data_IF_818201844758
#
_entry.id   IF_818201844758
#
_cell.length_a   1.000
_cell.length_b   1.000
_cell.length_c   1.000
_cell.angle_alpha   90.00
_cell.angle_beta   90.00
_cell.angle_gamma   90.00
#
_symmetry.space_group_name_H-M   'P 1'
#
loop_
_entity.id
_entity.type
_entity.pdbx_description
1 polymer ?
#
# COMPACT_ATOMS: atom_id res chain seq x y z
N UNK A 1 -6.13 -23.63 22.69
CA UNK A 1 -6.82 -23.10 21.69
C UNK A 1 -5.31 -23.21 20.50
N UNK A 2 -5.81 -24.26 19.50
CA UNK A 2 -4.88 -24.90 18.55
C UNK A 2 -5.62 -25.06 17.46
N UNK A 3 -6.41 -24.77 16.73
CA UNK A 3 -7.05 -24.98 15.72
C UNK A 3 -6.39 -24.82 14.24
N UNK A 4 -6.16 -26.18 13.74
CA UNK A 4 -6.04 -26.58 12.60
C UNK A 4 -6.05 -25.46 11.45
N UNK A 5 -5.25 -25.35 11.08
CA UNK A 5 -4.56 -25.22 10.13
C UNK A 5 -5.30 -25.68 8.88
N UNK A 6 -6.35 -25.75 8.81
CA UNK A 6 -7.16 -26.27 7.89
C UNK A 6 -7.08 -26.17 6.22
N UNK A 7 -6.39 -26.83 5.15
CA UNK A 7 -6.21 -26.40 3.90
C UNK A 7 -7.71 -26.40 3.10
N UNK A 8 -8.53 -25.14 3.73
CA UNK A 8 -8.97 -24.60 2.62
C UNK A 8 -8.68 -24.08 1.36
N UNK A 9 -8.09 -24.72 0.71
CA UNK A 9 -7.77 -24.13 -0.65
C UNK A 9 -8.53 -24.61 -1.37
N UNK A 10 -9.37 -23.59 -1.80
CA UNK A 10 -10.24 -23.37 -2.27
C UNK A 10 -10.42 -24.10 -4.24
N UNK A 11 -11.00 -24.83 -4.06
CA UNK A 11 -11.07 -25.47 -5.65
C UNK A 11 -11.35 -24.55 -7.06
N UNK A 12 -11.79 -23.45 -5.93
CA UNK A 12 -11.96 -22.26 -7.27
C UNK A 12 -10.51 -21.13 -7.11
N UNK A 13 -9.85 -21.26 -6.99
CA UNK A 13 -8.59 -20.74 -7.18
C UNK A 13 -7.93 -21.19 -8.04
N UNK A 14 -7.71 -22.41 -7.82
CA UNK A 14 -7.29 -23.81 -8.59
C UNK A 14 -7.97 -23.58 -10.27
N UNK A 15 -9.10 -23.14 -9.88
CA UNK A 15 -9.45 -22.76 -11.45
C UNK A 15 -9.33 -21.24 -12.18
N UNK A 16 -8.83 -20.36 -11.27
CA UNK A 16 -8.43 -19.16 -11.83
C UNK A 16 -7.01 -19.46 -12.61
N UNK A 17 -6.43 -20.80 -12.67
CA UNK A 17 -5.01 -20.97 -13.07
C UNK A 17 -5.16 -21.19 -14.37
N UNK A 18 -6.67 -21.42 -15.00
CA UNK A 18 -6.74 -21.50 -16.37
C UNK A 18 -6.59 -20.22 -16.99
N UNK A 19 -6.39 -18.85 -16.79
CA UNK A 19 -6.00 -17.79 -16.80
C UNK A 19 -4.71 -18.02 -18.10
N UNK A 20 -3.95 -18.92 -17.45
CA UNK A 20 -2.45 -19.16 -18.03
C UNK A 20 -2.57 -20.14 -19.40
N UNK A 21 -3.89 -20.38 -19.69
CA UNK A 21 -3.76 -21.07 -20.84
C UNK A 21 -3.57 -20.35 -22.17
N UNK A 22 -3.83 -18.98 -22.58
CA UNK A 22 -3.27 -18.17 -23.32
C UNK A 22 -2.06 -18.19 -23.70
N UNK A 23 -0.88 -18.09 -22.47
CA UNK A 23 0.56 -18.49 -22.56
C UNK A 23 0.55 -19.64 -23.18
N UNK A 24 0.19 -20.98 -23.47
CA UNK A 24 0.67 -22.26 -24.42
C UNK A 24 0.06 -21.64 -25.67
N UNK A 25 -0.99 -20.69 -26.29
CA UNK A 25 -0.68 -20.43 -27.33
C UNK A 25 0.30 -19.82 -28.05
N UNK A 26 1.20 -18.35 -27.18
CA UNK A 26 2.04 -18.20 -27.14
C UNK A 26 3.39 -19.58 -27.27
N UNK A 27 3.42 -20.35 -26.76
CA UNK A 27 4.24 -22.13 -26.79
C UNK A 27 4.52 -22.36 -28.56
N UNK A 28 3.36 -22.15 -28.94
CA UNK A 28 2.36 -22.79 -30.28
C UNK A 28 2.67 -21.95 -31.73
N UNK A 29 3.00 -20.90 -31.36
CA UNK A 29 3.89 -19.47 -32.34
C UNK A 29 4.98 -19.21 -32.29
N UNK A 30 5.79 -19.59 -33.48
CA UNK A 30 7.59 -19.36 -32.91
C UNK A 30 7.99 -17.96 -32.84
N UNK A 31 6.88 -16.88 -34.08
CA UNK A 31 7.00 -15.64 -33.90
C UNK A 31 6.82 -14.86 -32.51
N UNK A 32 5.50 -15.12 -32.05
CA UNK A 32 5.47 -14.94 -30.44
C UNK A 32 6.63 -15.46 -29.21
N UNK A 33 7.17 -16.58 -29.46
CA UNK A 33 8.21 -16.80 -28.26
C UNK A 33 9.50 -16.01 -28.69
N UNK A 34 9.73 -15.65 -29.69
CA UNK A 34 11.00 -14.62 -29.81
C UNK A 34 10.75 -13.52 -29.20
N UNK A 35 9.48 -12.77 -29.44
CA UNK A 35 9.27 -11.53 -28.63
C UNK A 35 9.16 -11.82 -26.76
N UNK A 36 8.41 -13.15 -26.84
CA UNK A 36 8.60 -12.88 -25.23
C UNK A 36 10.00 -13.31 -24.69
N UNK A 37 11.02 -14.59 -25.49
CA UNK A 37 12.32 -14.07 -24.97
C UNK A 37 13.23 -12.97 -25.06
N UNK A 38 13.00 -11.35 -26.17
CA UNK A 38 13.43 -10.66 -26.37
C UNK A 38 13.04 -10.31 -24.79
N UNK A 39 11.79 -9.97 -24.60
CA UNK A 39 11.27 -8.95 -23.40
C UNK A 39 12.36 -9.62 -22.12
N UNK A 40 12.12 -11.12 -21.40
CA UNK A 40 13.11 -11.48 -20.37
C UNK A 40 14.15 -11.06 -20.59
N UNK A 41 15.13 -11.43 -21.60
CA UNK A 41 16.07 -10.47 -21.84
C UNK A 41 16.50 -9.31 -21.07
N UNK A 42 15.50 -8.41 -21.74
CA UNK A 42 15.79 -6.86 -21.15
C UNK A 42 15.13 -6.67 -20.27
N UNK A 43 14.50 -7.32 -19.03
CA UNK A 43 14.22 -7.22 -17.75
C UNK A 43 15.52 -7.92 -16.61
N UNK A 44 16.16 -8.36 -17.31
CA UNK A 44 17.67 -8.71 -16.57
C UNK A 44 18.34 -7.62 -16.02
N UNK A 45 18.85 -6.21 -16.81
CA UNK A 45 19.23 -5.44 -16.94
C UNK A 45 18.52 -4.33 -15.89
N UNK A 46 17.24 -3.78 -16.03
CA UNK A 46 16.49 -3.29 -15.43
C UNK A 46 16.23 -3.85 -13.92
N UNK A 47 16.28 -4.83 -13.70
CA UNK A 47 16.57 -5.31 -12.33
C UNK A 47 17.86 -5.34 -11.27
N UNK A 48 18.49 -4.25 -12.07
CA UNK A 48 20.00 -3.75 -11.14
C UNK A 48 19.22 -2.89 -10.67
N UNK A 49 18.55 -1.81 -11.73
CA UNK A 49 17.92 -0.22 -11.44
C UNK A 49 17.04 -0.74 -10.55
N UNK A 50 16.26 -2.05 -10.33
CA UNK A 50 14.99 -2.29 -9.48
C UNK A 50 15.76 -2.37 -8.20
N UNK A 51 16.84 -3.30 -8.32
CA UNK A 51 17.30 -3.18 -6.75
C UNK A 51 17.70 -2.05 -6.67
N UNK A 52 18.25 -1.18 -6.81
CA UNK A 52 18.71 0.59 -6.31
C UNK A 52 17.80 0.78 -6.08
N UNK A 53 16.43 1.03 -6.74
CA UNK A 53 15.23 1.86 -5.94
C UNK A 53 14.53 1.41 -5.08
N UNK A 54 14.78 0.00 -4.91
CA UNK A 54 14.26 -0.68 -3.79
C UNK A 54 14.95 -0.42 -2.44
N UNK A 55 16.09 0.00 -2.47
CA UNK A 55 16.98 0.02 -1.33
C UNK A 55 16.58 1.91 -0.89
N UNK A 56 16.33 2.40 -2.27
CA UNK A 56 16.16 3.56 -1.66
C UNK A 56 14.45 4.04 -0.76
N UNK A 57 13.73 2.94 -1.54
CA UNK A 57 12.71 2.63 -0.85
C UNK A 57 12.68 2.71 0.74
N UNK A 58 12.97 1.41 0.55
CA UNK A 58 13.46 1.04 2.36
C UNK A 58 13.98 2.14 2.94
N UNK A 59 15.38 2.74 2.96
CA UNK A 59 15.40 4.20 3.28
C UNK A 59 14.27 5.01 3.64
N UNK A 60 13.51 5.04 2.99
CA UNK A 60 12.50 6.34 2.81
C UNK A 60 11.32 6.07 3.73
N UNK A 61 11.07 4.68 3.85
CA UNK A 61 10.03 3.97 4.80
C UNK A 61 10.61 3.67 5.68
N UNK A 62 11.52 3.72 6.74
CA UNK A 62 12.30 3.48 7.68
C UNK A 62 12.48 4.96 8.31
N UNK A 63 12.87 6.01 7.10
CA UNK A 63 12.88 6.99 8.18
C UNK A 63 11.30 7.74 8.01
N UNK A 64 10.16 7.29 7.36
CA UNK A 64 8.78 7.37 7.48
C UNK A 64 8.13 6.87 8.78
N UNK A 65 8.83 5.59 8.64
CA UNK A 65 7.81 4.72 9.99
C UNK A 65 8.45 5.78 11.53
N UNK A 66 9.54 5.74 11.39
CA UNK A 66 10.12 6.41 12.21
C UNK A 66 9.57 7.83 13.22
N UNK A 67 9.49 8.49 11.70
CA UNK A 67 8.82 9.79 12.38
C UNK A 67 7.21 9.72 12.42
N UNK A 68 6.33 9.11 11.41
CA UNK A 68 4.99 8.94 10.89
C UNK A 68 4.39 8.03 12.16
N UNK A 69 5.14 7.33 13.18
CA UNK A 69 4.20 5.74 13.71
C UNK A 69 3.44 6.46 14.43
N UNK A 70 1.91 5.54 13.68
CA UNK A 70 1.14 6.12 14.49
C UNK A 70 -0.24 7.12 14.61
N UNK A 71 0.55 8.31 13.71
CA UNK A 71 -0.25 9.69 13.26
C UNK A 71 -1.44 9.34 12.37
N UNK A 72 -1.14 8.52 11.39
CA UNK A 72 -2.49 8.14 10.78
C UNK A 72 -3.88 7.58 11.02
N UNK A 73 -3.49 7.41 12.61
CA UNK A 73 -5.15 7.23 13.40
C UNK A 73 -5.81 7.88 14.13
N UNK A 74 -5.04 9.04 13.96
CA UNK A 74 -5.90 10.03 15.00
C UNK A 74 -6.79 10.40 13.26
N UNK A 75 -8.25 11.02 13.90
CA UNK A 75 -9.31 11.82 12.85
C UNK A 75 -10.01 12.50 14.19
N UNK A 76 -10.79 13.79 13.32
CA UNK A 76 -11.70 14.59 14.00
C UNK A 76 -12.89 13.54 14.22
N UNK A 77 -13.54 13.23 15.39
CA UNK A 77 -14.71 12.93 16.15
C UNK A 77 -15.72 14.07 16.04
N UNK A 78 -17.07 13.92 16.33
CA UNK A 78 -17.93 14.86 16.72
C UNK A 78 -18.33 14.03 18.23
N UNK A 79 -17.99 15.30 19.27
CA UNK A 79 -18.32 15.36 20.73
C UNK A 79 -19.73 14.79 20.75
N UNK A 80 -20.93 14.96 20.48
CA UNK A 80 -22.18 14.54 20.28
C UNK A 80 -22.49 13.16 20.38
N UNK A 81 -22.31 12.99 18.46
CA UNK A 81 -22.73 11.35 17.73
C UNK A 81 -21.15 10.87 18.10
N UNK A 82 -20.04 10.62 18.25
CA UNK A 82 -18.77 10.08 18.15
C UNK A 82 -18.58 9.48 16.96
N UNK A 83 -19.02 10.27 15.84
CA UNK A 83 -18.97 9.59 14.62
C UNK A 83 -17.47 10.20 13.52
N UNK A 84 -17.01 9.97 12.79
CA UNK A 84 -15.83 11.14 11.88
C UNK A 84 -16.47 12.02 11.18
N UNK A 85 -16.54 13.26 11.61
CA UNK A 85 -16.84 13.79 10.31
C UNK A 85 -16.03 14.15 9.25
N UNK A 86 -14.43 14.21 9.32
CA UNK A 86 -13.67 14.28 7.87
C UNK A 86 -12.85 12.89 8.52
N UNK A 87 -12.27 12.58 6.93
CA UNK A 87 -11.53 11.20 6.48
C UNK A 87 -9.98 12.27 6.12
N UNK A 88 -9.54 13.05 7.25
CA UNK A 88 -8.46 13.90 7.45
C UNK A 88 -7.28 13.56 9.12
N UNK A 89 -6.02 13.46 8.75
CA UNK A 89 -5.58 13.21 10.30
C UNK A 89 -5.82 14.29 11.01
N UNK A 90 -6.15 14.19 12.30
CA UNK A 90 -5.87 16.10 12.84
C UNK A 90 -4.43 15.42 13.66
N UNK A 91 -4.56 16.76 14.52
CA UNK A 91 -3.33 17.25 15.40
C UNK A 91 -3.56 17.75 16.41
N UNK A 92 -3.27 17.79 17.74
CA UNK A 92 -3.36 18.61 18.90
C UNK A 92 -3.17 20.07 18.94
N UNK A 93 -1.88 20.45 18.43
CA UNK A 93 -1.03 21.37 18.28
C UNK A 93 -0.94 21.86 17.07
N UNK A 94 -1.11 23.61 16.97
CA UNK A 94 -0.16 23.89 15.42
C UNK A 94 1.37 23.37 15.95
N UNK A 95 1.96 23.53 14.38
CA UNK A 95 1.45 23.38 12.77
C UNK A 95 0.57 22.79 12.42
N UNK A 96 -0.04 21.30 12.96
CA UNK A 96 -1.14 20.48 12.71
C UNK A 96 -2.21 21.04 12.18
N UNK A 97 -2.87 19.84 11.32
CA UNK A 97 -4.30 20.49 11.09
C UNK A 97 -5.58 20.36 12.39
N UNK A 98 -6.09 21.28 12.58
CA UNK A 98 -7.10 21.44 14.14
C UNK A 98 -8.17 21.04 13.70
N UNK A 99 -9.00 20.08 14.53
CA UNK A 99 -10.52 20.26 14.01
C UNK A 99 -11.08 21.18 14.47
N UNK A 100 -12.45 21.36 13.67
CA UNK A 100 -13.36 22.65 13.53
C UNK A 100 -13.77 22.83 15.06
N UNK A 101 -14.41 23.90 15.10
CA UNK A 101 -15.27 23.74 17.08
C UNK A 101 -16.54 22.52 17.16
N UNK A 102 -16.37 21.79 18.15
CA UNK A 102 -17.08 20.80 18.44
C UNK A 102 -16.75 19.30 17.93
N UNK A 103 -15.63 19.56 17.50
CA UNK A 103 -15.07 18.03 17.10
C UNK A 103 -13.74 17.83 17.99
N UNK A 104 -13.22 16.89 18.43
CA UNK A 104 -11.96 16.45 19.14
C UNK A 104 -11.37 15.34 18.61
N UNK A 105 -9.89 15.59 18.29
CA UNK A 105 -8.73 14.68 17.62
C UNK A 105 -8.73 13.90 18.81
N UNK A 106 -9.10 12.52 18.42
CA UNK A 106 -8.98 11.40 18.57
C UNK A 106 -8.89 10.10 17.87
N UNK A 107 -7.54 9.54 18.78
CA UNK A 107 -7.08 8.24 17.91
C UNK A 107 -8.20 6.91 17.92
N UNK A 108 -8.94 6.54 16.81
CA UNK A 108 -9.57 4.96 16.94
C UNK A 108 -9.91 5.01 15.20
N UNK A 109 -9.29 5.88 14.43
CA UNK A 109 -9.25 5.51 12.95
C UNK A 109 -8.67 4.52 12.87
N UNK A 110 -9.16 3.79 11.51
CA UNK A 110 -8.15 2.66 10.78
C UNK A 110 -7.32 3.13 9.95
N UNK A 111 -7.48 4.82 9.42
CA UNK A 111 -6.37 5.33 9.04
C UNK A 111 -6.73 5.47 7.47
N UNK A 112 -6.40 6.36 6.66
CA UNK A 112 -6.51 6.63 5.02
C UNK A 112 -6.62 5.27 4.10
N UNK A 113 -7.56 5.19 3.63
CA UNK A 113 -7.69 3.69 2.86
C UNK A 113 -7.49 3.08 3.03
N UNK A 114 -8.91 3.02 3.88
CA UNK A 114 -8.66 1.55 4.90
C UNK A 114 -8.04 1.05 5.97
N UNK A 115 -6.93 1.87 6.22
CA UNK A 115 -5.91 1.49 7.21
C UNK A 115 -4.56 1.11 6.01
N UNK A 116 -4.34 1.04 4.47
CA UNK A 116 -3.13 0.58 3.58
C UNK A 116 -2.23 1.51 3.84
N UNK A 117 -2.66 2.90 3.50
CA UNK A 117 -1.47 4.10 3.73
C UNK A 117 -1.51 4.42 5.62
N UNK A 118 -0.66 3.59 5.91
CA UNK A 118 0.00 4.18 6.62
C UNK A 118 2.00 3.83 7.50
N UNK A 119 2.78 4.25 7.95
CA UNK A 119 3.60 3.93 8.31
C UNK A 119 3.78 3.10 9.72
N UNK A 120 3.11 2.41 9.96
CA UNK A 120 3.15 1.72 11.63
C UNK A 120 4.03 0.68 11.51
N UNK A 121 3.84 0.10 10.54
CA UNK A 121 4.46 -1.45 9.60
C UNK A 121 5.29 -0.99 8.18
N UNK A 122 6.47 -1.60 8.74
CA UNK A 122 7.56 -1.94 7.55
C UNK A 122 7.07 -1.92 5.67
N UNK A 123 6.19 -3.17 5.90
CA UNK A 123 6.04 -3.72 4.58
C UNK A 123 4.80 -2.15 4.23
N UNK A 124 3.85 -1.49 4.95
CA UNK A 124 2.65 -0.91 4.62
C UNK A 124 3.58 0.48 4.60
N UNK A 125 4.74 0.81 5.08
CA UNK A 125 5.32 2.10 4.64
C UNK A 125 6.32 1.93 3.26
N UNK A 126 6.71 0.85 3.15
CA UNK A 126 6.85 0.84 1.90
C UNK A 126 6.14 0.69 1.07
N UNK A 127 4.98 0.20 0.70
CA UNK A 127 3.81 0.49 -0.20
C UNK A 127 3.30 1.65 -0.35
N UNK A 128 3.14 2.94 0.66
CA UNK A 128 2.75 4.09 0.71
C UNK A 128 3.80 4.97 0.33
N UNK A 129 5.52 4.96 0.43
CA UNK A 129 6.51 5.12 -0.33
C UNK A 129 6.59 4.95 -1.66
N UNK A 130 6.14 3.71 -2.28
CA UNK A 130 6.56 2.94 -3.25
C UNK A 130 4.87 3.97 -4.25
N UNK A 131 3.88 4.24 -3.90
CA UNK A 131 2.68 4.85 -4.10
C UNK A 131 3.17 6.17 -4.72
N UNK A 132 4.19 7.21 -3.66
CA UNK A 132 4.45 7.94 -3.64
C UNK A 132 5.53 8.01 -4.79
N UNK A 133 6.34 7.44 -5.21
CA UNK A 133 7.58 6.91 -6.14
C UNK A 133 7.10 6.90 -7.55
N UNK A 134 5.23 6.37 -7.80
CA UNK A 134 5.08 6.18 -8.78
C UNK A 134 3.95 7.28 -9.29
N UNK A 135 4.06 8.74 -8.65
CA UNK A 135 3.52 9.78 -8.85
C UNK A 135 1.74 9.34 -8.70
N UNK A 136 1.21 8.54 -7.81
CA UNK A 136 -0.03 8.48 -7.83
C UNK A 136 -0.40 8.18 -6.48
N UNK A 137 -1.47 8.76 -6.33
CA UNK A 137 -1.99 9.89 -4.68
C UNK A 137 -0.61 10.16 -3.93
N UNK A 138 -0.12 10.91 -4.48
CA UNK A 138 1.42 11.23 -3.21
C UNK A 138 0.97 13.00 -2.64
N UNK A 139 0.34 13.35 -3.12
CA UNK A 139 -0.28 14.75 -3.31
C UNK A 139 -1.31 14.26 -1.99
N UNK A 140 -1.96 13.52 -1.66
CA UNK A 140 -3.27 13.04 -0.93
C UNK A 140 -2.19 12.96 0.28
N UNK A 141 -1.14 12.09 0.44
CA UNK A 141 -0.51 11.68 1.40
C UNK A 141 0.48 12.65 1.77
N UNK A 142 0.52 13.40 1.05
CA UNK A 142 1.41 15.11 1.45
C UNK A 142 0.33 15.70 2.31
N UNK A 143 -0.78 15.79 2.33
CA UNK A 143 -2.07 16.16 2.83
C UNK A 143 -2.25 16.44 4.16
N UNK A 144 -2.27 14.72 4.59
CA UNK A 144 -2.67 13.60 5.79
C UNK A 144 -1.24 14.04 6.44
#
# INVERSE_FOLDING_TARGET
>A
ILSTMGSDFDLRTLRAVRVLRPLKLVSGIPSLQVVLKSIMKAMIPLLQIGVLLFFAILIFAIIGLEFYMGKFHTTCFDNQTDEIREEFPCGKSPPSRLCPDGTTCRGYWLGPNYGITQFDNILFAILTVFQCITMEGWTELLYW
#
